data_IF_311994712998
#
_entry.id   IF_311994712998
#
_cell.length_a   1.000
_cell.length_b   1.000
_cell.length_c   1.000
_cell.angle_alpha   90.00
_cell.angle_beta   90.00
_cell.angle_gamma   90.00
#
_symmetry.space_group_name_H-M   'P 1'
#
loop_
_entity.id
_entity.type
_entity.pdbx_description
1 polymer ?
#
# COMPACT_ATOMS: atom_id res chain seq x y z
N UNK A 1 22.73 -20.12 36.79
CA UNK A 1 22.34 -19.19 36.01
C UNK A 1 21.16 -18.47 35.55
N UNK A 2 20.89 -17.34 36.57
CA UNK A 2 20.00 -16.46 36.16
C UNK A 2 19.76 -16.06 34.32
N UNK A 3 19.04 -17.14 33.96
CA UNK A 3 18.21 -16.45 32.71
C UNK A 3 17.61 -15.48 32.02
N UNK A 4 18.20 -15.03 31.57
CA UNK A 4 17.86 -13.81 31.03
C UNK A 4 15.73 -13.91 30.60
N UNK A 5 14.99 -13.23 31.29
CA UNK A 5 13.58 -13.66 30.87
C UNK A 5 13.69 -13.22 29.28
N UNK A 6 12.63 -14.33 28.82
CA UNK A 6 12.39 -14.38 27.27
C UNK A 6 12.18 -12.64 26.87
N UNK A 7 10.90 -12.01 27.70
CA UNK A 7 10.63 -10.93 26.93
C UNK A 7 11.69 -9.46 27.10
N UNK A 8 12.96 -9.51 27.70
CA UNK A 8 13.86 -8.97 27.63
C UNK A 8 14.46 -9.56 26.26
N UNK A 9 14.92 -10.80 26.17
CA UNK A 9 15.35 -11.09 24.66
C UNK A 9 14.51 -10.44 23.65
N UNK A 10 13.67 -10.35 23.84
CA UNK A 10 12.43 -9.85 22.28
C UNK A 10 12.79 -8.35 22.62
N UNK A 11 13.01 -7.90 23.56
CA UNK A 11 13.33 -6.37 23.69
C UNK A 11 14.47 -5.72 23.16
N UNK A 12 15.50 -6.66 23.49
CA UNK A 12 16.67 -6.72 22.54
C UNK A 12 16.99 -6.87 21.44
N UNK A 13 16.10 -7.73 20.48
CA UNK A 13 15.89 -7.99 19.67
C UNK A 13 15.09 -6.56 18.58
N UNK A 14 13.69 -6.20 19.14
CA UNK A 14 13.42 -5.41 18.49
C UNK A 14 14.13 -3.99 18.80
N UNK A 15 14.92 -3.25 19.80
CA UNK A 15 15.98 -2.31 19.21
C UNK A 15 17.16 -2.72 17.57
N UNK A 16 16.82 -3.90 17.38
CA UNK A 16 17.68 -4.33 16.10
C UNK A 16 17.04 -4.54 14.87
N UNK A 17 15.33 -4.14 14.70
CA UNK A 17 14.61 -3.88 13.48
C UNK A 17 15.54 -3.81 12.08
N UNK A 18 16.17 -2.39 12.24
CA UNK A 18 16.55 -2.20 11.10
C UNK A 18 17.55 -2.06 11.13
N UNK A 19 18.65 -3.39 11.67
CA UNK A 19 19.62 -3.88 11.29
C UNK A 19 19.66 -4.96 10.76
N UNK A 20 19.29 -5.40 9.26
CA UNK A 20 19.01 -6.48 9.07
C UNK A 20 20.14 -7.82 9.39
N UNK A 21 21.47 -7.13 9.50
CA UNK A 21 23.16 -8.11 9.64
C UNK A 21 23.06 -8.97 11.04
N UNK A 22 22.52 -7.96 11.72
CA UNK A 22 22.25 -8.32 13.47
C UNK A 22 21.08 -9.12 13.56
N UNK A 23 20.24 -9.06 12.77
CA UNK A 23 18.80 -9.65 12.91
C UNK A 23 19.48 -11.05 12.92
N UNK A 24 19.80 -11.27 11.36
CA UNK A 24 20.16 -12.46 10.74
C UNK A 24 21.76 -13.43 11.79
N UNK A 25 22.54 -12.84 12.63
CA UNK A 25 23.11 -13.07 13.76
C UNK A 25 22.50 -13.47 14.54
N UNK A 26 21.28 -12.42 15.06
CA UNK A 26 20.76 -13.76 16.16
C UNK A 26 19.60 -14.46 15.93
N UNK A 27 19.44 -15.45 15.03
CA UNK A 27 19.03 -16.57 14.26
C UNK A 27 19.47 -17.63 14.55
N UNK A 28 21.25 -17.46 15.06
CA UNK A 28 22.23 -18.58 15.59
C UNK A 28 22.17 -18.74 16.77
N UNK A 29 21.89 -17.59 17.68
CA UNK A 29 22.33 -17.23 19.66
C UNK A 29 21.78 -18.36 19.98
N UNK A 30 19.98 -18.20 20.14
CA UNK A 30 19.37 -19.32 20.86
C UNK A 30 17.92 -19.21 20.26
N UNK A 31 17.09 -20.06 20.65
CA UNK A 31 16.23 -20.02 20.50
C UNK A 31 14.68 -18.91 20.53
N UNK A 32 15.23 -18.09 21.78
CA UNK A 32 14.16 -16.91 21.80
C UNK A 32 14.65 -15.71 21.23
N UNK A 33 16.42 -15.23 21.16
CA UNK A 33 16.87 -14.89 19.64
C UNK A 33 16.44 -15.26 18.21
N UNK A 34 16.45 -16.37 18.02
CA UNK A 34 15.80 -17.02 16.79
C UNK A 34 14.23 -16.89 16.48
N UNK A 35 13.21 -16.97 17.26
CA UNK A 35 12.02 -16.43 17.09
C UNK A 35 11.63 -15.15 16.53
N UNK A 36 12.57 -14.45 17.71
CA UNK A 36 11.98 -13.10 17.42
C UNK A 36 12.72 -12.11 16.07
N UNK A 37 13.82 -12.64 15.88
CA UNK A 37 14.39 -12.16 14.75
C UNK A 37 13.98 -12.82 13.51
N UNK A 38 13.66 -14.17 13.26
CA UNK A 38 12.69 -14.27 12.45
C UNK A 38 11.33 -13.43 12.19
N UNK A 39 10.87 -13.31 12.78
CA UNK A 39 9.61 -12.38 13.10
C UNK A 39 9.34 -11.05 11.94
N UNK A 40 10.62 -10.39 12.89
CA UNK A 40 11.67 -9.35 11.82
C UNK A 40 11.81 -9.23 10.94
N UNK A 41 12.48 -10.53 10.52
CA UNK A 41 13.36 -10.53 8.94
C UNK A 41 12.08 -11.01 8.29
N UNK A 42 11.45 -10.95 8.24
CA UNK A 42 9.78 -11.46 7.49
C UNK A 42 8.92 -10.91 7.67
N UNK A 43 8.18 -9.84 8.18
CA UNK A 43 7.08 -9.36 8.63
C UNK A 43 7.31 -8.42 7.75
N UNK A 44 8.66 -7.90 7.07
CA UNK A 44 8.00 -7.45 5.68
C UNK A 44 9.05 -7.87 4.75
N UNK A 45 7.96 -8.15 3.37
CA UNK A 45 8.78 -8.67 2.65
C UNK A 45 8.80 -7.45 1.13
N UNK A 46 9.79 -7.64 0.04
CA UNK A 46 9.76 -6.88 -0.91
C UNK A 46 10.31 -7.63 -2.37
N UNK A 47 9.47 -7.76 -3.23
CA UNK A 47 10.07 -9.07 -4.02
C UNK A 47 9.66 -7.48 -5.78
N UNK A 48 10.85 -7.32 -6.01
CA UNK A 48 10.97 -6.61 -7.30
C UNK A 48 11.77 -7.76 -8.36
N UNK A 49 12.10 -8.23 -8.19
CA UNK A 49 12.92 -9.12 -9.40
C UNK A 49 12.24 -10.46 -9.45
N UNK A 50 12.55 -11.64 -10.79
CA UNK A 50 12.12 -12.50 -10.18
C UNK A 50 12.58 -13.91 -9.89
N UNK A 51 14.09 -13.49 -9.14
CA UNK A 51 14.85 -13.71 -8.36
C UNK A 51 14.04 -13.88 -7.02
N UNK A 52 13.41 -12.91 -6.13
CA UNK A 52 13.23 -12.77 -5.43
C UNK A 52 11.48 -13.33 -5.26
N UNK A 53 10.91 -13.14 -5.96
CA UNK A 53 9.81 -14.19 -6.18
C UNK A 53 10.10 -16.08 -6.29
N UNK A 54 10.75 -16.14 -6.66
CA UNK A 54 11.45 -17.41 -6.63
C UNK A 54 12.01 -17.97 -5.06
N UNK A 55 13.01 -17.07 -4.98
CA UNK A 55 13.50 -17.33 -3.77
C UNK A 55 12.44 -17.33 -2.09
N UNK A 56 11.50 -16.17 -2.62
CA UNK A 56 10.64 -16.71 -1.51
C UNK A 56 9.20 -17.56 -1.35
N UNK A 57 9.06 -17.63 -2.74
CA UNK A 57 8.27 -19.44 -2.66
C UNK A 57 8.90 -20.26 -1.85
N UNK A 58 10.63 -20.51 -2.91
CA UNK A 58 11.41 -21.84 -1.65
C UNK A 58 11.47 -21.54 -1.06
N UNK A 59 11.78 -20.08 0.08
CA UNK A 59 11.47 -19.96 1.46
C UNK A 59 10.41 -20.65 2.10
N UNK A 60 8.79 -20.25 1.55
CA UNK A 60 7.95 -20.76 2.19
C UNK A 60 8.14 -21.98 2.30
N UNK A 61 8.25 -22.89 0.98
CA UNK A 61 7.97 -23.98 0.74
C UNK A 61 8.97 -25.06 2.15
N UNK A 62 10.51 -24.29 2.18
CA UNK A 62 10.91 -24.74 2.86
C UNK A 62 10.42 -24.94 4.56
N UNK A 63 9.84 -23.54 5.07
CA UNK A 63 9.10 -23.07 6.05
C UNK A 63 8.14 -22.45 6.22
N UNK A 64 6.81 -23.58 6.32
CA UNK A 64 5.69 -22.84 5.84
C UNK A 64 4.97 -22.13 7.24
N UNK A 65 5.78 -21.86 7.83
CA UNK A 65 5.81 -20.72 9.14
C UNK A 65 5.66 -19.67 8.52
N UNK A 66 6.48 -19.04 7.36
CA UNK A 66 7.32 -17.55 6.69
C UNK A 66 5.77 -17.06 6.33
N UNK A 67 4.85 -17.44 5.99
CA UNK A 67 4.07 -17.09 4.81
C UNK A 67 2.69 -16.23 6.42
N UNK A 68 2.94 -16.83 7.24
CA UNK A 68 2.09 -16.48 8.52
C UNK A 68 2.81 -15.00 9.60
N UNK A 69 4.02 -14.94 9.16
CA UNK A 69 5.15 -14.08 9.43
C UNK A 69 4.66 -12.85 9.04
N UNK A 70 4.29 -12.81 7.18
CA UNK A 70 4.55 -11.59 6.88
C UNK A 70 3.23 -10.50 6.83
N UNK A 71 3.48 -9.33 7.17
CA UNK A 71 2.16 -8.65 7.34
C UNK A 71 2.67 -7.21 6.37
N UNK A 72 3.69 -6.71 6.06
CA UNK A 72 4.00 -6.01 4.72
C UNK A 72 4.47 -7.10 3.55
N UNK A 73 3.87 -6.62 2.64
CA UNK A 73 4.26 -6.97 1.08
C UNK A 73 4.34 -5.84 0.33
N UNK A 74 6.00 -5.42 -0.53
CA UNK A 74 5.83 -5.02 -1.22
C UNK A 74 6.33 -5.53 -2.92
N UNK A 75 5.48 -5.38 -3.27
CA UNK A 75 5.45 -5.94 -5.21
C UNK A 75 5.96 -4.74 -6.22
N UNK A 76 7.10 -4.99 -7.10
CA UNK A 76 7.30 -4.04 -8.08
C UNK A 76 7.62 -4.71 -8.92
N UNK A 77 6.68 -5.15 -9.74
CA UNK A 77 7.09 -5.74 -11.54
C UNK A 77 6.66 -4.58 -12.82
N UNK A 78 8.03 -4.77 -13.29
CA UNK A 78 7.51 -4.24 -14.90
C UNK A 78 7.59 -5.26 -15.58
N UNK A 79 7.03 -6.45 -15.52
CA UNK A 79 6.71 -7.91 -16.42
C UNK A 79 4.97 -8.12 -16.26
N UNK A 80 4.68 -8.12 -17.34
CA UNK A 80 3.01 -9.12 -17.56
C UNK A 80 3.43 -10.20 -17.10
N UNK A 81 4.08 -10.96 -16.64
CA UNK A 81 3.86 -12.34 -15.78
C UNK A 81 5.19 -11.97 -14.59
N UNK A 82 3.82 -12.58 -13.36
CA UNK A 82 4.93 -12.65 -12.22
C UNK A 82 4.19 -14.25 -11.32
N UNK A 83 5.26 -14.99 -10.89
CA UNK A 83 5.00 -16.59 -9.94
C UNK A 83 3.93 -16.07 -9.16
N UNK A 84 3.08 -17.03 -9.26
CA UNK A 84 1.99 -17.25 -7.97
C UNK A 84 2.55 -17.19 -6.48
N UNK A 85 2.38 -15.74 -5.86
CA UNK A 85 2.90 -16.45 -4.65
C UNK A 85 2.22 -17.20 -3.64
N UNK A 86 2.23 -18.04 -2.33
CA UNK A 86 1.70 -18.72 -1.73
C UNK A 86 0.49 -17.72 -0.96
N UNK A 87 -0.50 -18.17 0.03
CA UNK A 87 -1.43 -17.53 0.56
C UNK A 87 -0.54 -16.94 1.72
N UNK A 88 -0.52 -15.80 2.28
CA UNK A 88 -0.25 -14.69 3.01
C UNK A 88 -1.16 -13.85 3.49
N UNK A 89 -1.45 -14.93 4.57
CA UNK A 89 -2.78 -14.96 5.65
C UNK A 89 -2.56 -13.76 6.19
N UNK A 90 -1.65 -12.95 6.59
CA UNK A 90 -1.87 -11.92 7.43
C UNK A 90 -1.33 -10.30 7.18
N UNK A 91 -1.24 -10.42 5.90
CA UNK A 91 -0.89 -9.28 5.04
C UNK A 91 -2.01 -8.27 5.14
N UNK A 92 -1.14 -7.31 5.60
CA UNK A 92 -2.02 -6.00 6.59
C UNK A 92 -1.84 -4.77 5.56
N UNK A 93 -0.34 -4.87 5.27
CA UNK A 93 0.06 -3.48 4.35
C UNK A 93 0.63 -4.50 3.11
N UNK A 94 -0.13 -3.59 2.20
CA UNK A 94 0.35 -4.05 0.28
C UNK A 94 0.97 -2.69 0.29
N UNK A 95 1.84 -3.11 -0.88
CA UNK A 95 2.55 -1.83 -1.65
C UNK A 95 2.92 -2.43 -3.15
N UNK A 96 1.82 -1.99 -4.09
CA UNK A 96 2.08 -2.48 -5.50
C UNK A 96 2.45 -1.60 -6.47
N UNK A 97 3.86 -1.59 -7.00
CA UNK A 97 4.09 -0.98 -8.35
C UNK A 97 4.52 -1.63 -9.55
N UNK A 98 4.26 -0.85 -10.38
CA UNK A 98 4.83 -0.93 -12.07
C UNK A 98 3.57 -1.44 -12.66
N UNK A 99 3.08 -2.95 -12.68
CA UNK A 99 2.66 -3.44 -13.83
C UNK A 99 1.32 -4.07 -12.78
N UNK A 100 -0.13 -3.90 -13.02
CA UNK A 100 -0.88 -4.47 -12.47
C UNK A 100 -1.32 -6.05 -12.87
N UNK A 101 -1.28 -6.53 -12.23
CA UNK A 101 -2.38 -8.01 -12.08
C UNK A 101 -3.28 -8.52 -11.26
N UNK A 102 -4.41 -8.70 -11.88
CA UNK A 102 -5.82 -8.84 -11.24
C UNK A 102 -5.40 -9.80 -10.23
N UNK A 103 -4.42 -10.82 -10.63
CA UNK A 103 -4.80 -11.70 -9.32
C UNK A 103 -4.62 -11.40 -8.05
N UNK A 104 -3.79 -10.09 -7.92
CA UNK A 104 -3.50 -9.51 -7.01
C UNK A 104 -4.76 -8.85 -5.75
N UNK A 105 -5.93 -8.68 -6.43
CA UNK A 105 -7.10 -8.28 -6.46
C UNK A 105 -7.28 -9.00 -5.33
N UNK A 106 -7.45 -10.21 -5.64
CA UNK A 106 -8.17 -11.39 -4.19
C UNK A 106 -7.12 -11.80 -3.21
N UNK A 107 -6.03 -12.03 -3.29
CA UNK A 107 -4.95 -12.84 -2.82
C UNK A 107 -4.92 -12.02 -1.05
N UNK A 108 -4.96 -11.20 -0.80
CA UNK A 108 -5.37 -10.35 0.39
C UNK A 108 -6.12 -9.10 1.15
N UNK A 109 -7.31 -10.34 1.26
CA UNK A 109 -8.60 -9.17 1.59
C UNK A 109 -8.40 -8.89 2.88
N UNK A 110 -7.48 -9.29 3.90
CA UNK A 110 -7.35 -8.04 4.98
C UNK A 110 -6.28 -6.84 5.32
N UNK A 111 -6.09 -6.72 3.52
CA UNK A 111 -5.09 -5.67 3.45
C UNK A 111 -5.50 -4.24 3.77
N UNK A 112 -5.49 -3.54 5.62
CA UNK A 112 -5.79 -2.04 5.50
C UNK A 112 -4.96 -0.74 4.92
N UNK A 113 -3.77 -1.38 4.39
CA UNK A 113 -3.13 -0.10 4.46
C UNK A 113 -2.76 -0.50 2.51
N UNK A 114 -3.36 0.26 1.55
CA UNK A 114 -2.91 0.00 0.27
C UNK A 114 -1.91 0.99 -0.77
N UNK A 115 -0.51 1.01 -1.37
CA UNK A 115 0.13 2.24 -1.82
C UNK A 115 0.48 1.36 -2.94
N UNK A 116 -0.43 2.19 -3.95
CA UNK A 116 -0.30 2.21 -5.55
C UNK A 116 0.83 3.38 -6.23
N UNK A 117 1.46 2.31 -6.78
CA UNK A 117 2.78 3.29 -7.30
C UNK A 117 2.89 2.80 -8.73
N UNK A 118 3.13 4.15 -9.68
CA UNK A 118 3.55 3.96 -10.97
C UNK A 118 2.77 3.22 -11.92
N UNK A 119 1.20 3.55 -11.53
CA UNK A 119 0.21 2.15 -12.17
C UNK A 119 -0.37 3.17 -13.04
N UNK A 120 -0.98 2.28 -14.14
CA UNK A 120 -1.86 3.00 -14.88
C UNK A 120 -3.43 2.03 -14.98
N UNK A 121 -4.18 2.13 -14.83
CA UNK A 121 -5.55 1.93 -14.76
C UNK A 121 -6.15 2.06 -16.55
N UNK A 122 -6.44 1.38 -17.32
CA UNK A 122 -7.53 1.62 -18.60
C UNK A 122 -8.42 2.48 -17.90
N UNK A 123 -9.57 2.27 -17.01
CA UNK A 123 -10.54 2.91 -16.94
C UNK A 123 -11.07 2.99 -15.38
N UNK A 124 -11.38 3.86 -14.91
CA UNK A 124 -12.07 4.45 -13.53
C UNK A 124 -12.89 3.16 -12.93
N UNK A 125 -13.57 2.44 -13.79
CA UNK A 125 -14.32 1.03 -13.41
C UNK A 125 -12.91 0.14 -12.43
N UNK A 126 -11.85 -0.37 -13.69
CA UNK A 126 -11.15 -1.08 -12.53
C UNK A 126 -10.21 -0.53 -11.92
N UNK A 127 -10.16 0.79 -11.63
CA UNK A 127 -9.28 1.30 -10.52
C UNK A 127 -10.42 0.80 -8.78
N UNK A 128 -11.60 1.38 -9.61
CA UNK A 128 -12.41 1.45 -7.98
C UNK A 128 -12.94 -0.34 -7.59
N UNK A 129 -12.87 -1.58 -9.43
CA UNK A 129 -12.56 -2.52 -8.77
C UNK A 129 -11.33 -2.88 -7.81
N UNK A 130 -10.41 -2.64 -8.12
CA UNK A 130 -9.05 -3.16 -7.36
C UNK A 130 -9.48 -2.17 -6.18
N UNK A 131 -9.94 -1.33 -5.70
CA UNK A 131 -10.08 -0.55 -4.65
C UNK A 131 -11.31 -1.41 -3.56
N UNK A 132 -12.05 -2.14 -4.07
CA UNK A 132 -12.88 -2.06 -3.71
C UNK A 132 -12.92 -4.04 -3.05
N UNK A 133 -11.93 -4.46 -3.65
CA UNK A 133 -11.50 -5.89 -3.31
C UNK A 133 -10.93 -5.98 -2.23
N UNK A 134 -10.39 -4.84 -1.26
CA UNK A 134 -10.11 -4.62 -0.13
C UNK A 134 -10.92 -4.36 1.11
N UNK A 135 -11.89 -5.45 1.78
CA UNK A 135 -13.06 -4.40 2.30
C UNK A 135 -12.88 -3.46 3.30
N UNK A 136 -11.82 -4.12 4.45
CA UNK A 136 -10.94 -3.49 5.49
C UNK A 136 -10.10 -2.52 5.41
N UNK A 137 -10.25 -1.81 4.08
CA UNK A 137 -9.46 -0.92 3.66
C UNK A 137 -9.74 0.36 3.99
N UNK A 138 -8.44 0.90 4.99
CA UNK A 138 -8.67 2.07 5.40
C UNK A 138 -7.74 2.89 5.48
N UNK A 139 -6.19 2.78 4.93
CA UNK A 139 -5.35 3.89 4.40
C UNK A 139 -5.30 3.86 2.95
N UNK A 140 -4.91 4.67 1.88
CA UNK A 140 -4.56 4.18 0.37
C UNK A 140 -4.28 5.43 -0.01
N UNK A 141 -2.97 4.96 0.07
CA UNK A 141 -2.12 5.92 -0.76
C UNK A 141 -1.45 5.43 -2.56
N UNK A 142 -1.68 7.21 -3.03
CA UNK A 142 -1.45 6.94 -4.82
C UNK A 142 -0.35 7.95 -5.45
N UNK A 143 0.73 7.38 -5.94
CA UNK A 143 1.32 7.94 -6.06
C UNK A 143 1.75 7.33 -7.86
N UNK A 144 1.86 8.72 -8.27
CA UNK A 144 2.06 8.41 -9.70
C UNK A 144 1.05 7.67 -10.47
N UNK A 145 -0.14 7.46 -10.37
CA UNK A 145 -0.85 6.76 -11.24
C UNK A 145 -1.85 7.56 -12.13
N UNK A 146 -2.00 6.77 -13.04
CA UNK A 146 -2.88 7.70 -14.10
C UNK A 146 -3.76 6.79 -14.87
N UNK A 147 -5.27 7.13 -15.02
CA UNK A 147 -6.78 6.69 -15.35
C UNK A 147 -6.58 7.77 -16.45
N UNK A 148 -7.02 6.35 -17.70
CA UNK A 148 -7.04 6.82 -18.99
C UNK A 148 -8.38 6.85 -18.98
N UNK A 149 -9.57 6.58 -18.79
CA UNK A 149 -11.09 6.61 -19.51
C UNK A 149 -12.09 6.98 -17.77
N UNK A 150 -12.39 8.02 -17.86
CA UNK A 150 -13.33 8.30 -16.30
C UNK A 150 -14.43 8.03 -16.56
N UNK A 151 -14.96 7.24 -17.70
CA UNK A 151 -16.58 6.52 -17.59
C UNK A 151 -16.73 5.35 -16.52
N UNK A 152 -17.01 5.62 -15.65
CA UNK A 152 -17.44 4.27 -15.14
C UNK A 152 -18.80 3.94 -15.38
N UNK A 153 -18.82 2.54 -16.46
CA UNK A 153 -19.61 1.94 -16.60
C UNK A 153 -19.57 0.35 -16.09
N UNK A 154 -20.30 -0.01 -15.35
CA UNK A 154 -20.17 -1.64 -14.29
C UNK A 154 -21.05 -1.62 -13.00
N UNK A 155 -20.74 -2.67 -12.11
CA UNK A 155 -20.94 -2.91 -11.23
C UNK A 155 -20.35 -2.05 -10.24
N UNK A 156 -19.14 -1.19 -10.22
CA UNK A 156 -18.56 -0.43 -9.29
C UNK A 156 -19.07 1.31 -10.14
N UNK A 157 -20.04 1.53 -10.96
CA UNK A 157 -19.85 2.80 -11.33
C UNK A 157 -20.54 3.65 -10.03
N UNK A 158 -21.27 2.85 -8.95
CA UNK A 158 -22.06 3.44 -8.23
C UNK A 158 -21.70 3.17 -7.00
N UNK A 159 -20.40 2.08 -6.81
CA UNK A 159 -19.93 1.47 -5.60
C UNK A 159 -19.46 2.57 -4.82
N UNK A 160 -19.29 3.29 -3.54
CA UNK A 160 -19.35 4.02 -2.50
C UNK A 160 -17.68 3.99 -1.96
N UNK A 161 -16.90 2.63 -2.26
CA UNK A 161 -15.91 2.20 -1.90
C UNK A 161 -15.79 1.84 -0.39
N UNK A 162 -14.47 1.52 -0.21
CA UNK A 162 -14.45 1.05 1.85
C UNK A 162 -13.97 2.07 2.19
N UNK A 163 -14.58 2.51 3.64
CA UNK A 163 -14.28 3.46 4.72
C UNK A 163 -12.81 3.73 4.58
N UNK A 164 -12.71 4.69 3.62
CA UNK A 164 -10.89 5.23 3.87
C UNK A 164 -11.32 5.85 5.07
N UNK A 165 -9.89 5.98 6.00
CA UNK A 165 -9.66 6.88 7.24
C UNK A 165 -8.68 7.95 6.79
N UNK A 166 -7.33 7.66 5.78
CA UNK A 166 -6.05 7.90 5.70
C UNK A 166 -6.28 7.94 3.82
N UNK A 167 -6.08 9.15 3.22
CA UNK A 167 -5.96 9.12 1.90
C UNK A 167 -4.75 10.37 1.21
N UNK A 168 -3.57 9.56 0.67
CA UNK A 168 -2.56 9.94 0.37
C UNK A 168 -2.23 10.50 -1.34
N UNK A 169 -1.95 11.25 -1.86
CA UNK A 169 -1.98 11.47 -3.14
C UNK A 169 -0.78 12.36 -3.89
N UNK A 170 0.25 11.73 -4.43
CA UNK A 170 1.66 12.05 -4.72
C UNK A 170 1.67 12.33 -6.22
N UNK A 171 1.69 12.83 -6.73
CA UNK A 171 2.44 13.26 -8.16
C UNK A 171 1.53 12.89 -9.06
N UNK A 172 0.36 12.97 -8.92
CA UNK A 172 -0.75 12.30 -9.43
C UNK A 172 -1.54 13.14 -10.92
N UNK A 173 -2.60 12.93 -11.80
CA UNK A 173 -3.23 13.53 -12.65
C UNK A 173 -4.36 13.83 -12.66
N UNK A 174 -4.82 14.66 -12.92
CA UNK A 174 -6.40 15.59 -12.94
C UNK A 174 -7.21 14.42 -12.75
N UNK A 175 -7.44 13.25 -13.93
CA UNK A 175 -8.15 12.33 -13.88
C UNK A 175 -8.17 11.36 -12.72
N UNK A 176 -7.30 10.90 -11.51
CA UNK A 176 -7.19 10.27 -10.35
C UNK A 176 -8.70 11.41 -9.86
N UNK A 177 -8.42 12.55 -9.13
CA UNK A 177 -9.23 13.67 -8.61
C UNK A 177 -11.14 12.96 -9.45
N UNK A 178 -11.13 12.79 -10.32
CA UNK A 178 -12.06 12.79 -11.14
C UNK A 178 -12.86 11.45 -10.74
N UNK A 179 -11.96 10.03 -10.62
CA UNK A 179 -12.59 8.98 -9.93
C UNK A 179 -13.32 9.03 -8.55
N UNK A 180 -12.36 10.28 -7.78
CA UNK A 180 -12.67 10.08 -6.28
C UNK A 180 -14.25 10.92 -6.67
N UNK A 181 -13.99 12.05 -6.72
CA UNK A 181 -15.05 13.31 -7.22
C UNK A 181 -16.63 12.55 -7.89
N UNK A 182 -16.32 12.19 -8.87
CA UNK A 182 -17.29 11.12 -9.55
C UNK A 182 -17.34 12.62 -10.92
N UNK A 183 -18.84 12.05 -11.56
CA UNK A 183 -19.11 13.20 -12.14
C UNK A 183 -20.11 14.24 -11.61
N UNK A 184 -20.00 15.48 -12.14
CA UNK A 184 -20.20 16.90 -11.20
C UNK A 184 -22.29 16.88 -11.59
N UNK A 185 -22.66 15.81 -12.18
CA UNK A 185 -24.44 15.66 -12.40
C UNK A 185 -24.91 14.96 -11.51
N UNK A 186 -24.07 14.30 -10.66
CA UNK A 186 -24.41 13.06 -9.43
C UNK A 186 -23.78 13.31 -8.43
N UNK A 187 -23.95 13.27 -7.03
CA UNK A 187 -23.10 13.34 -6.10
C UNK A 187 -23.15 12.12 -5.73
N UNK A 188 -23.95 10.97 -5.98
CA UNK A 188 -23.67 9.75 -5.92
C UNK A 188 -22.62 8.93 -6.24
N UNK A 189 -21.66 9.68 -7.37
CA UNK A 189 -20.77 9.29 -7.69
C UNK A 189 -19.38 9.28 -6.97
N UNK A 190 -19.47 9.85 -6.20
CA UNK A 190 -18.42 9.90 -4.81
C UNK A 190 -18.05 8.47 -4.57
N UNK A 191 -16.55 8.42 -4.69
CA UNK A 191 -15.81 7.12 -4.53
C UNK A 191 -14.74 7.56 -3.10
N UNK A 192 -15.45 6.34 -1.98
CA UNK A 192 -14.44 6.42 -0.84
C UNK A 192 -13.80 7.39 -0.10
N UNK A 193 -14.56 8.84 -0.25
CA UNK A 193 -14.44 10.22 0.16
C UNK A 193 -15.43 10.42 2.37
N UNK A 194 -16.04 9.12 2.21
CA UNK A 194 -16.91 9.77 3.21
C UNK A 194 -16.58 9.57 4.44
N UNK A 195 -15.36 8.17 4.86
CA UNK A 195 -15.03 8.70 5.94
C UNK A 195 -13.70 9.20 6.17
N UNK A 196 -13.02 10.41 5.44
CA UNK A 196 -11.72 10.83 5.21
C UNK A 196 -11.34 11.36 6.57
N UNK A 197 -10.19 11.41 7.18
CA UNK A 197 -9.80 11.77 8.73
C UNK A 197 -8.76 12.85 8.30
N UNK A 198 -8.11 11.68 7.63
CA UNK A 198 -6.89 12.79 7.07
C UNK A 198 -6.48 12.49 5.78
N UNK A 199 -5.82 13.65 5.23
CA UNK A 199 -4.89 13.69 3.75
C UNK A 199 -3.83 14.11 3.64
N UNK A 200 -2.96 13.55 3.04
CA UNK A 200 -1.64 13.66 2.42
C UNK A 200 -1.39 14.39 1.03
N UNK A 201 -1.32 15.29 0.64
CA UNK A 201 -0.98 16.01 -0.65
C UNK A 201 0.22 15.93 -0.89
N UNK A 202 1.31 15.73 -2.03
CA UNK A 202 2.09 15.87 -2.23
C UNK A 202 2.39 16.45 -4.14
N UNK A 203 2.57 17.75 -4.15
CA UNK A 203 2.53 17.96 -5.79
C UNK A 203 3.64 18.27 -6.19
N UNK A 204 4.61 18.01 -7.19
CA UNK A 204 4.97 19.04 -8.24
C UNK A 204 5.11 20.38 -8.78
N UNK A 205 3.80 20.26 -9.13
CA UNK A 205 3.09 21.39 -9.86
C UNK A 205 1.87 21.96 -9.22
N UNK A 206 1.87 23.52 -9.70
CA UNK A 206 0.58 24.25 -9.19
C UNK A 206 -0.65 23.81 -9.81
N UNK A 207 -1.01 22.90 -11.13
CA UNK A 207 -2.24 22.62 -11.53
C UNK A 207 -3.01 21.50 -10.60
N UNK A 208 -2.35 20.97 -9.72
CA UNK A 208 -3.10 20.27 -9.20
C UNK A 208 -3.92 20.60 -7.90
N UNK A 209 -3.96 21.85 -7.94
CA UNK A 209 -4.68 22.31 -6.91
C UNK A 209 -6.69 22.70 -6.49
N UNK A 210 -6.99 22.58 -8.09
CA UNK A 210 -8.08 22.34 -8.32
C UNK A 210 -8.75 21.41 -7.93
N UNK A 211 -8.24 19.93 -8.09
CA UNK A 211 -8.11 18.60 -8.05
C UNK A 211 -8.50 18.13 -6.37
N UNK A 212 -7.76 18.29 -5.68
CA UNK A 212 -7.58 18.84 -4.52
C UNK A 212 -8.47 19.46 -3.28
N UNK A 213 -8.66 20.71 -4.06
CA UNK A 213 -9.68 21.66 -3.26
C UNK A 213 -11.19 21.08 -3.40
N UNK A 214 -11.50 20.61 -4.47
CA UNK A 214 -13.03 19.90 -4.39
C UNK A 214 -13.11 18.25 -3.34
N UNK A 215 -11.88 17.55 -3.09
CA UNK A 215 -11.98 17.22 -2.23
C UNK A 215 -11.67 17.38 -0.78
N UNK A 216 -11.28 18.41 -0.94
CA UNK A 216 -11.05 19.05 0.52
C UNK A 216 -12.37 19.52 1.22
N UNK A 217 -13.21 20.03 -0.15
CA UNK A 217 -14.96 20.88 0.04
C UNK A 217 -15.76 19.74 0.25
N UNK A 218 -15.42 18.90 -0.25
CA UNK A 218 -16.39 17.06 0.32
C UNK A 218 -15.90 16.21 1.48
N UNK A 219 -14.87 16.50 1.72
CA UNK A 219 -14.30 16.16 3.51
C UNK A 219 -14.10 16.67 4.74
N UNK A 220 -14.44 18.08 4.02
CA UNK A 220 -14.76 19.22 5.23
C UNK A 220 -15.23 18.56 6.26
N UNK A 221 -16.14 18.05 6.53
CA UNK A 221 -16.46 17.66 8.06
C UNK A 221 -16.45 16.56 8.56
N UNK A 222 -15.34 15.63 7.78
CA UNK A 222 -14.66 14.59 8.53
C UNK A 222 -13.17 14.35 8.50
N UNK A 223 -12.60 15.81 8.09
CA UNK A 223 -11.31 16.14 7.65
C UNK A 223 -10.61 16.32 8.99
N UNK A 224 -9.49 16.30 10.10
CA UNK A 224 -8.95 16.57 10.85
C UNK A 224 -7.70 16.51 10.86
N UNK A 225 -6.94 15.98 9.38
CA UNK A 225 -5.04 15.99 9.77
C UNK A 225 -5.31 16.61 7.91
N UNK A 226 -4.42 17.37 7.69
CA UNK A 226 -4.01 18.14 6.05
C UNK A 226 -2.77 18.15 6.11
N UNK A 227 -1.76 17.80 5.72
CA UNK A 227 -0.20 17.46 5.01
C UNK A 227 -0.18 17.90 4.05
N UNK A 228 0.49 19.07 3.78
CA UNK A 228 0.64 19.41 2.11
C UNK A 228 2.14 19.52 1.86
N UNK A 229 2.52 19.25 0.73
CA UNK A 229 3.71 19.04 0.35
C UNK A 229 4.25 19.68 -1.12
N UNK A 230 4.49 20.90 -1.10
CA UNK A 230 5.24 20.99 -2.42
C UNK A 230 6.70 20.69 -2.82
N UNK A 231 7.16 19.52 -3.36
CA UNK A 231 8.85 19.92 -4.00
C UNK A 231 8.72 21.03 -4.91
N UNK A 232 9.28 22.01 -4.22
CA UNK A 232 10.22 22.95 -5.15
C UNK A 232 10.89 22.56 -6.12
N UNK A 233 11.24 22.72 -7.43
CA UNK A 233 12.09 22.67 -8.43
C UNK A 233 13.34 22.73 -7.48
N UNK A 234 14.21 22.11 -7.82
CA UNK A 234 15.54 22.58 -7.26
C UNK A 234 16.40 22.99 -8.32
N UNK A 235 16.46 24.19 -8.53
CA UNK A 235 17.41 24.87 -9.61
C UNK A 235 18.38 24.79 -9.28
N UNK A 236 18.91 23.11 -10.13
CA UNK A 236 20.73 23.22 -10.52
C UNK A 236 21.18 24.39 -10.60
N UNK A 237 21.74 25.41 -10.06
CA UNK A 237 22.29 26.54 -10.07
C UNK A 237 23.88 25.98 -10.58
N UNK A 238 24.24 25.83 -11.81
CA UNK A 238 25.59 26.16 -12.21
C UNK A 238 26.05 25.71 -14.00
#
# INVERSE_FOLDING_TARGET
MSEIPPEIIEHIVDELVDDRESLVACLSVSRAFHSRARYHLFQTVQLETNSDFYQFISLCDISPVIPGLVQSLKIFSRRTAVPHLPPLPNVTSLHIGGHLHDEWQTNFPLTTCLTLEELVFPTAQSFRSWICAYPCLTSLSVMSVVIYQLTSVGPYALAQGPPLEFLSIAYVSESLYGVFLGSTSKAISRFALHGIRRIRHTTMFPYDAAGIHEILAVTRETLRELDMKALGTCSTKS
#
